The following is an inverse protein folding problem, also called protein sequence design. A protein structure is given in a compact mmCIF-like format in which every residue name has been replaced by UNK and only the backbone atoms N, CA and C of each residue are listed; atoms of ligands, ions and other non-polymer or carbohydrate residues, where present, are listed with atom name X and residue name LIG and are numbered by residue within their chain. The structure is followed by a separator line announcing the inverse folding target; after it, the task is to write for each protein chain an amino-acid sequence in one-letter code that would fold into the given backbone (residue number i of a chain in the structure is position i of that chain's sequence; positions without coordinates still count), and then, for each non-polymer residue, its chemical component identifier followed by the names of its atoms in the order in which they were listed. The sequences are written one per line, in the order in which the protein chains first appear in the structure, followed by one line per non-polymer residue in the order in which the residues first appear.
data_IF_473992419817
#
_entry.id   IF_473992419817
#
_cell.length_a   1.000
_cell.length_b   1.000
_cell.length_c   1.000
_cell.angle_alpha   90.00
_cell.angle_beta   90.00
_cell.angle_gamma   90.00
#
_symmetry.space_group_name_H-M   'P 1'
#
loop_
_entity.id
_entity.type
_entity.pdbx_description
1 polymer ?
#
# COMPACT_ATOMS: atom_id res chain seq x y z
N UNK A 1 6.88 0.33 -2.07
CA UNK A 1 5.07 0.32 -1.59
C UNK A 1 4.42 -0.73 -2.03
N UNK A 2 4.12 -0.42 -3.33
CA UNK A 2 2.49 -0.59 -4.27
C UNK A 2 2.38 -2.16 -4.45
N UNK A 3 3.33 -3.40 -4.04
CA UNK A 3 3.40 -4.62 -4.10
C UNK A 3 3.47 -5.59 -2.72
N UNK A 4 3.04 -6.21 -2.40
CA UNK A 4 3.11 -7.36 -1.43
C UNK A 4 3.16 -9.08 -1.75
N UNK A 5 4.34 -9.66 -0.92
CA UNK A 5 3.87 -10.96 -1.65
C UNK A 5 2.75 -11.50 -0.93
N UNK A 6 2.14 -12.50 -2.76
CA UNK A 6 1.17 -12.98 -2.67
C UNK A 6 1.18 -14.16 -1.22
N UNK A 7 0.10 -14.09 -0.53
CA UNK A 7 -0.68 -15.43 0.42
C UNK A 7 -0.70 -16.35 -0.58
N UNK A 8 0.02 -17.80 -0.05
CA UNK A 8 -0.25 -19.26 -0.66
C UNK A 8 -1.91 -19.48 -0.96
N UNK A 9 -2.36 -20.02 -1.89
CA UNK A 9 -3.76 -20.55 -2.18
C UNK A 9 -4.00 -21.81 -1.07
N UNK A 10 -2.70 -22.36 -0.84
CA UNK A 10 -2.44 -23.53 -0.19
C UNK A 10 -2.77 -23.08 1.85
N UNK A 11 -2.22 -22.31 1.72
CA UNK A 11 -2.73 -21.51 3.10
C UNK A 11 -4.12 -20.60 3.30
N UNK A 12 -4.65 -20.46 2.06
CA UNK A 12 -5.89 -20.18 2.14
C UNK A 12 -6.51 -21.29 2.69
N UNK A 13 -6.67 -22.29 1.76
CA UNK A 13 -7.25 -23.32 1.67
C UNK A 13 -7.20 -24.32 3.47
N UNK A 14 -5.96 -23.79 4.12
CA UNK A 14 -5.93 -24.91 5.10
C UNK A 14 -6.50 -23.42 6.37
N UNK A 15 -6.72 -22.19 6.10
CA UNK A 15 -7.58 -21.18 6.99
C UNK A 15 -8.86 -21.76 6.75
N UNK A 16 -9.43 -22.35 5.62
CA UNK A 16 -10.37 -22.73 5.28
C UNK A 16 -10.93 -24.12 6.50
N UNK A 17 -10.26 -25.02 5.96
CA UNK A 17 -10.16 -26.02 6.99
C UNK A 17 -10.57 -25.80 8.53
N UNK A 18 -9.58 -25.35 8.96
CA UNK A 18 -9.64 -24.68 10.17
C UNK A 18 -11.14 -23.97 10.84
N UNK A 19 -11.83 -23.13 9.69
CA UNK A 19 -12.51 -22.46 10.06
C UNK A 19 -14.09 -23.21 9.81
N UNK A 20 -14.24 -24.02 8.78
CA UNK A 20 -15.00 -25.17 8.77
C UNK A 20 -15.21 -26.41 9.81
N UNK A 21 -13.84 -26.75 10.42
CA UNK A 21 -13.86 -27.22 11.63
C UNK A 21 -14.60 -27.18 12.62
N UNK A 22 -14.37 -25.40 13.11
CA UNK A 22 -15.42 -25.09 14.22
C UNK A 22 -16.61 -24.34 13.53
N UNK A 23 -17.25 -24.55 12.29
CA UNK A 23 -18.42 -23.62 11.97
C UNK A 23 -19.00 -24.87 11.32
N UNK A 24 -19.89 -25.38 12.21
CA UNK A 24 -21.07 -26.54 11.72
C UNK A 24 -21.63 -25.89 10.69
N UNK A 25 -22.15 -24.79 10.52
CA UNK A 25 -22.72 -24.27 9.34
C UNK A 25 -22.64 -24.58 7.75
N UNK A 26 -21.13 -24.84 7.90
CA UNK A 26 -20.73 -25.35 6.19
C UNK A 26 -20.41 -26.89 6.55
N UNK A 27 -20.39 -27.68 5.37
CA UNK A 27 -20.01 -28.94 5.39
C UNK A 27 -18.99 -28.78 4.51
N UNK A 28 -18.53 -30.68 4.20
CA UNK A 28 -17.54 -31.19 3.14
C UNK A 28 -18.19 -30.16 2.23
N UNK A 29 -19.23 -30.81 1.99
CA UNK A 29 -19.80 -30.10 0.40
C UNK A 29 -19.41 -28.49 -0.41
N UNK A 30 -20.00 -27.77 1.06
CA UNK A 30 -19.77 -26.58 0.73
C UNK A 30 -18.24 -26.17 0.97
N UNK A 31 -17.33 -27.06 1.82
CA UNK A 31 -16.12 -26.60 1.79
C UNK A 31 -15.72 -26.53 0.01
N UNK A 32 -15.94 -27.46 -0.65
CA UNK A 32 -15.62 -27.90 -2.05
C UNK A 32 -15.65 -26.81 -2.96
N UNK A 33 -16.97 -26.20 -2.55
CA UNK A 33 -17.29 -25.24 -3.06
C UNK A 33 -16.69 -23.64 -2.93
N UNK A 34 -16.01 -23.19 -1.42
CA UNK A 34 -15.23 -22.24 -0.96
C UNK A 34 -13.80 -22.76 -1.44
N UNK A 35 -13.26 -24.01 -1.59
CA UNK A 35 -12.12 -24.15 -2.18
C UNK A 35 -12.02 -23.31 -3.36
N UNK A 36 -13.29 -24.16 -4.76
CA UNK A 36 -13.16 -23.81 -5.98
C UNK A 36 -13.38 -22.19 -6.21
N UNK A 37 -13.87 -21.44 -5.20
CA UNK A 37 -13.85 -19.88 -5.30
C UNK A 37 -12.80 -19.62 -4.79
N UNK A 38 -11.67 -19.87 -3.92
CA UNK A 38 -10.53 -19.25 -3.64
C UNK A 38 -9.40 -20.16 -5.11
N UNK A 39 -9.95 -20.50 -5.47
CA UNK A 39 -9.02 -21.10 -7.18
C UNK A 39 -9.60 -20.26 -8.00
N UNK A 40 -10.63 -19.87 -8.41
CA UNK A 40 -11.24 -18.87 -9.04
C UNK A 40 -10.43 -17.78 -9.23
N UNK A 41 -10.47 -17.22 -7.71
CA UNK A 41 -10.10 -15.57 -6.91
C UNK A 41 -8.84 -15.79 -7.31
N UNK A 42 -7.80 -16.57 -7.00
CA UNK A 42 -6.78 -16.59 -7.01
C UNK A 42 -5.83 -17.03 -8.13
N UNK A 43 -6.49 -16.98 -9.51
CA UNK A 43 -6.31 -16.74 -10.70
C UNK A 43 -5.85 -15.41 -11.18
N UNK A 44 -6.70 -14.67 -10.52
CA UNK A 44 -6.82 -13.47 -11.22
C UNK A 44 -6.92 -11.77 -10.15
N UNK A 45 -7.32 -12.65 -8.69
CA UNK A 45 -6.99 -11.30 -7.60
C UNK A 45 -8.85 -11.17 -7.99
N UNK A 46 -9.70 -11.47 -8.75
CA UNK A 46 -11.19 -11.18 -8.14
C UNK A 46 -11.95 -12.37 -8.50
N UNK A 47 -13.33 -12.17 -8.12
CA UNK A 47 -14.41 -12.89 -8.75
C UNK A 47 -15.03 -12.30 -9.54
N UNK A 48 -16.20 -12.67 -10.75
CA UNK A 48 -16.86 -12.08 -11.35
C UNK A 48 -18.25 -11.76 -10.49
N UNK A 49 -18.64 -10.43 -10.33
CA UNK A 49 -20.25 -10.60 -10.43
C UNK A 49 -21.00 -11.60 -10.64
N UNK A 50 -20.98 -11.99 -11.83
CA UNK A 50 -21.88 -13.26 -11.89
C UNK A 50 -21.53 -14.13 -11.47
N UNK A 51 -20.40 -14.67 -11.49
CA UNK A 51 -19.98 -16.05 -10.34
C UNK A 51 -20.56 -15.49 -8.39
N UNK A 52 -20.31 -14.45 -8.22
CA UNK A 52 -20.89 -13.88 -7.01
C UNK A 52 -22.00 -14.27 -6.78
N UNK A 53 -22.80 -13.86 -7.82
CA UNK A 53 -24.12 -14.07 -7.76
C UNK A 53 -25.13 -15.20 -7.82
N UNK A 54 -24.27 -16.09 -8.74
CA UNK A 54 -24.46 -17.89 -8.48
C UNK A 54 -24.10 -18.30 -7.17
N UNK A 55 -23.02 -17.87 -6.92
CA UNK A 55 -22.27 -18.81 -5.81
C UNK A 55 -23.34 -18.30 -4.02
N UNK A 56 -23.54 -17.22 -4.16
CA UNK A 56 -24.74 -16.55 -3.08
C UNK A 56 -25.66 -17.37 -3.26
N UNK A 57 -26.48 -17.02 -4.66
CA UNK A 57 -27.77 -17.68 -4.74
C UNK A 57 -27.73 -19.46 -3.99
N UNK A 58 -26.55 -20.04 -4.73
CA UNK A 58 -26.01 -21.63 -4.40
C UNK A 58 -26.22 -21.86 -2.99
N UNK A 59 -25.34 -20.81 -2.19
CA UNK A 59 -25.35 -21.25 -0.94
C UNK A 59 -25.70 -19.91 0.13
N UNK A 60 -26.80 -19.53 0.46
CA UNK A 60 -27.01 -18.29 1.15
C UNK A 60 -26.57 -18.88 2.45
N UNK A 61 -27.17 -19.43 3.49
CA UNK A 61 -26.82 -19.54 4.85
C UNK A 61 -25.19 -19.81 4.94
N UNK A 62 -24.32 -20.33 3.88
CA UNK A 62 -23.01 -20.76 4.44
C UNK A 62 -22.21 -19.27 3.81
N UNK A 63 -22.59 -18.99 3.21
CA UNK A 63 -22.24 -17.11 2.71
C UNK A 63 -22.42 -16.60 3.95
N UNK A 64 -23.49 -16.17 4.52
CA UNK A 64 -24.23 -15.80 6.21
C UNK A 64 -23.01 -16.28 7.14
N UNK A 65 -22.74 -17.55 7.39
CA UNK A 65 -22.25 -18.22 8.35
C UNK A 65 -20.08 -17.59 8.01
N UNK A 66 -20.15 -17.78 6.89
CA UNK A 66 -18.63 -17.31 6.18
C UNK A 66 -18.44 -15.93 7.08
N UNK A 67 -19.67 -15.29 6.50
CA UNK A 67 -18.95 -13.34 6.79
C UNK A 67 -19.05 -13.45 8.34
N UNK A 68 -20.08 -14.32 8.84
CA UNK A 68 -19.93 -14.17 10.49
C UNK A 68 -18.87 -14.70 11.21
N UNK A 69 -17.65 -15.36 10.44
CA UNK A 69 -16.24 -15.88 10.97
C UNK A 69 -15.42 -14.30 10.94
N UNK A 70 -15.84 -13.27 9.99
CA UNK A 70 -14.51 -12.38 9.66
C UNK A 70 -14.84 -11.53 11.55
N UNK A 71 -15.42 -11.71 12.10
CA UNK A 71 -15.10 -11.08 13.95
C UNK A 71 -13.66 -11.72 14.33
N UNK A 72 -13.74 -12.94 14.19
CA UNK A 72 -13.03 -13.64 14.47
C UNK A 72 -11.31 -13.39 14.01
N UNK A 73 -11.10 -12.79 12.52
CA UNK A 73 -9.93 -12.11 12.56
C UNK A 73 -9.39 -11.69 13.35
N UNK A 74 -10.05 -10.60 14.23
CA UNK A 74 -9.68 -9.86 15.21
C UNK A 74 -8.07 -10.33 16.33
N UNK A 75 -7.69 -9.49 16.70
CA UNK A 75 -6.45 -9.85 17.56
C UNK A 75 -6.86 -10.73 18.66
N UNK A 76 -5.88 -11.93 19.05
CA UNK A 76 -6.24 -12.62 19.80
C UNK A 76 -7.20 -13.49 19.84
N UNK A 77 -8.05 -13.32 18.53
CA UNK A 77 -9.29 -14.31 18.45
C UNK A 77 -8.78 -15.60 17.49
N UNK A 78 -10.32 -16.20 17.24
CA UNK A 78 -9.57 -17.45 17.15
C UNK A 78 -8.98 -17.90 15.70
N UNK A 79 -9.36 -16.80 14.79
CA UNK A 79 -8.32 -16.72 13.69
C UNK A 79 -7.76 -15.78 13.31
N UNK A 80 -7.60 -14.95 14.42
CA UNK A 80 -6.55 -13.62 14.93
C UNK A 80 -5.23 -13.91 13.99
N UNK A 81 -4.37 -15.37 14.03
CA UNK A 81 -3.40 -15.45 13.09
C UNK A 81 -3.09 -15.46 11.90
N UNK A 82 -3.97 -15.28 11.01
CA UNK A 82 -4.33 -14.57 9.68
C UNK A 82 -3.66 -13.82 9.89
N UNK A 83 -4.08 -12.42 10.60
CA UNK A 83 -4.13 -10.99 10.61
C UNK A 83 -2.61 -10.99 10.99
N UNK A 84 -1.80 -11.82 12.40
CA UNK A 84 -0.65 -11.63 12.88
C UNK A 84 0.47 -11.70 11.45
N UNK A 85 0.24 -13.31 10.59
CA UNK A 85 0.98 -13.28 9.29
C UNK A 85 0.95 -12.20 8.34
N UNK A 86 -0.41 -11.81 8.09
CA UNK A 86 -0.16 -10.70 7.08
C UNK A 86 0.54 -9.84 7.28
N UNK A 87 0.19 -8.80 8.03
CA UNK A 87 0.28 -7.66 8.63
C UNK A 87 2.51 -7.78 9.06
N UNK A 88 2.68 -8.99 9.74
CA UNK A 88 4.50 -9.47 9.70
C UNK A 88 5.12 -9.74 8.45
N UNK A 89 3.99 -9.93 7.27
CA UNK A 89 4.59 -9.77 5.91
C UNK A 89 4.92 -8.54 5.06
N UNK A 90 3.85 -7.74 5.93
CA UNK A 90 3.97 -6.35 5.21
C UNK A 90 5.32 -5.12 6.34
N UNK A 91 6.18 -4.57 5.53
CA UNK A 91 7.03 -3.98 6.65
C UNK A 91 6.22 -2.31 6.67
N UNK A 92 5.89 -1.81 6.02
CA UNK A 92 4.88 -0.74 5.61
C UNK A 92 3.60 -0.65 4.49
N UNK A 93 2.47 0.11 5.06
CA UNK A 93 1.45 -0.22 4.24
C UNK A 93 1.68 0.41 2.93
N UNK A 94 1.40 -0.85 1.83
CA UNK A 94 1.59 -0.86 0.29
C UNK A 94 1.05 -0.06 -0.15
N UNK A 95 -0.01 0.99 0.43
CA UNK A 95 -0.86 2.25 -0.80
C UNK A 95 0.37 3.31 -0.23
N UNK A 96 0.47 3.58 1.00
CA UNK A 96 1.04 5.00 1.27
C UNK A 96 2.67 5.00 1.46
N UNK A 97 3.37 3.38 1.76
CA UNK A 97 4.62 3.55 1.76
C UNK A 97 5.33 3.64 2.91
N UNK A 98 4.28 4.05 4.30
CA UNK A 98 5.48 4.72 5.53
C UNK A 98 4.55 4.30 6.61
N UNK A 99 2.93 4.22 6.51
CA UNK A 99 2.14 4.10 7.38
C UNK A 99 2.12 2.27 7.60
N UNK A 100 2.35 2.25 9.41
CA UNK A 100 2.32 0.83 9.64
C UNK A 100 1.33 0.26 9.71
N UNK A 101 1.00 -1.12 9.14
CA UNK A 101 0.09 -2.09 8.43
C UNK A 101 -0.49 -2.86 9.38
N UNK A 102 -0.93 -1.98 10.11
CA UNK A 102 -1.69 -2.42 11.93
C UNK A 102 -3.60 -3.23 11.47
N UNK A 103 -3.82 -2.41 9.75
CA UNK A 103 -5.26 -2.84 9.98
C UNK A 103 -5.01 -4.23 8.77
N UNK A 104 -6.30 -4.60 8.71
CA UNK A 104 -6.61 -5.86 7.45
C UNK A 104 -7.59 -5.26 6.62
N UNK A 105 -7.75 -4.56 5.39
CA UNK A 105 -8.97 -4.32 4.37
C UNK A 105 -9.10 -5.50 3.35
N UNK A 106 -10.18 -5.75 3.16
CA UNK A 106 -10.60 -6.25 1.97
C UNK A 106 -10.26 -5.75 0.72
N UNK A 107 -9.55 -6.12 0.00
CA UNK A 107 -9.78 -5.89 -1.55
C UNK A 107 -11.26 -5.92 -2.23
N UNK A 108 -11.84 -7.02 -2.20
CA UNK A 108 -13.18 -7.19 -2.86
C UNK A 108 -14.15 -6.95 -1.63
N UNK A 109 -15.19 -5.63 -1.21
CA UNK A 109 -15.51 -5.53 -0.06
C UNK A 109 -16.39 -6.45 0.73
N UNK A 110 -16.18 -6.83 2.27
CA UNK A 110 -17.01 -7.96 2.49
C UNK A 110 -18.23 -7.61 2.61
N UNK A 111 -18.55 -6.39 2.64
CA UNK A 111 -20.40 -5.88 2.23
C UNK A 111 -21.51 -6.71 1.41
N UNK A 112 -20.45 -6.46 -0.01
CA UNK A 112 -20.94 -7.24 -1.47
C UNK A 112 -20.10 -8.60 -1.46
N UNK A 113 -19.24 -9.06 -1.11
CA UNK A 113 -18.45 -10.42 -1.47
C UNK A 113 -18.25 -11.14 0.03
N UNK A 114 -19.02 -10.82 0.72
CA UNK A 114 -19.14 -12.11 2.33
C UNK A 114 -19.03 -13.36 2.09
N UNK A 115 -18.87 -14.20 1.11
CA UNK A 115 -18.01 -15.15 0.97
C UNK A 115 -16.54 -15.28 0.83
N UNK A 116 -16.01 -14.01 0.61
CA UNK A 116 -14.39 -13.54 0.40
C UNK A 116 -14.04 -13.42 1.74
N UNK A 117 -15.18 -13.22 2.93
CA UNK A 117 -14.43 -12.31 4.18
C UNK A 117 -13.49 -13.17 5.38
N UNK A 118 -13.00 -14.23 4.99
CA UNK A 118 -11.70 -14.60 5.64
C UNK A 118 -10.87 -15.08 4.94
N UNK A 119 -11.13 -14.68 3.77
CA UNK A 119 -10.12 -15.26 2.45
C UNK A 119 -9.01 -14.35 2.23
N UNK A 120 -7.85 -14.85 2.77
CA UNK A 120 -6.72 -13.83 3.27
C UNK A 120 -6.13 -13.46 1.40
N UNK A 121 -6.35 -13.96 0.83
CA UNK A 121 -6.06 -13.81 -0.69
C UNK A 121 -7.03 -12.41 -0.70
N UNK A 122 -7.73 -12.25 -0.36
CA UNK A 122 -8.26 -11.02 -0.75
C UNK A 122 -8.13 -9.67 1.03
N UNK A 123 -7.44 -10.22 1.42
CA UNK A 123 -6.85 -9.76 3.10
C UNK A 123 -5.71 -9.25 3.07
N UNK A 124 -5.88 -7.51 2.72
CA UNK A 124 -4.31 -6.91 2.67
C UNK A 124 -3.94 -5.74 3.68
N UNK A 125 -2.89 -6.17 4.28
CA UNK A 125 -2.57 -5.15 5.60
C UNK A 125 -2.31 -4.08 4.81
N UNK A 126 -2.78 -3.02 5.94
CA UNK A 126 -2.85 -1.36 5.40
C UNK A 126 -2.68 -0.86 6.46
N UNK A 127 -2.45 0.61 6.66
CA UNK A 127 -2.36 1.53 8.06
C UNK A 127 -3.61 1.70 7.61
N UNK A 128 -4.10 1.96 9.01
CA UNK A 128 -5.67 2.84 9.82
C UNK A 128 -5.49 3.85 8.88
N UNK A 129 -5.15 4.83 8.48
CA UNK A 129 -5.18 6.37 7.58
C UNK A 129 -5.46 5.64 6.01
N UNK A 130 -5.18 4.51 5.45
CA UNK A 130 -5.23 4.12 3.94
C UNK A 130 -6.75 3.85 3.92
N UNK A 131 -6.92 2.64 5.04
CA UNK A 131 -8.04 1.86 5.40
C UNK A 131 -9.61 2.95 5.59
N UNK A 132 -9.31 3.63 6.39
CA UNK A 132 -10.75 4.80 6.46
C UNK A 132 -10.56 5.44 5.69
N UNK A 133 -9.62 5.57 4.78
CA UNK A 133 -10.36 6.89 3.36
C UNK A 133 -10.52 5.59 2.27
N UNK A 134 -10.43 4.65 2.38
CA UNK A 134 -10.41 4.06 1.19
C UNK A 134 -12.34 3.11 0.95
N UNK A 135 -12.82 3.07 2.44
CA UNK A 135 -13.98 2.68 2.56
C UNK A 135 -14.90 2.57 1.80
N UNK A 136 -15.89 3.43 1.30
CA UNK A 136 -16.38 3.75 0.54
C UNK A 136 -16.29 3.54 -0.92
N UNK A 137 -15.11 4.28 -1.28
CA UNK A 137 -14.61 4.14 -2.88
C UNK A 137 -14.78 2.66 -3.39
N UNK A 138 -14.95 2.72 -4.43
CA UNK A 138 -14.94 1.35 -5.37
C UNK A 138 -13.14 1.33 -5.47
N UNK A 139 -13.56 -0.23 -5.46
CA UNK A 139 -12.19 -1.03 -5.15
C UNK A 139 -11.46 -1.10 -6.37
N UNK A 140 -12.27 -1.34 -7.79
CA UNK A 140 -11.64 -1.12 -8.88
C UNK A 140 -10.78 -0.36 -9.48
N UNK A 141 -10.72 1.19 -8.54
CA UNK A 141 -10.18 2.29 -8.32
C UNK A 141 -8.73 2.27 -8.34
N UNK A 142 -8.47 0.89 -7.02
CA UNK A 142 -7.63 0.33 -6.46
C UNK A 142 -6.81 -0.58 -7.06
N UNK A 143 -5.54 -0.26 -7.32
CA UNK A 143 -4.69 -1.29 -7.17
C UNK A 143 -4.81 -2.39 -6.28
N UNK A 144 -4.63 -3.90 -6.88
CA UNK A 144 -4.51 -5.14 -5.90
C UNK A 144 -3.36 -5.07 -5.67
N UNK A 145 -2.48 -5.62 -4.23
CA UNK A 145 -1.50 -5.31 -3.72
C UNK A 145 -0.52 -6.37 -4.13
N UNK A 146 -1.35 -7.79 -4.36
CA UNK A 146 -0.80 -8.95 -4.27
C UNK A 146 -1.00 -9.23 -5.98
N UNK A 147 -2.15 -8.72 -7.22
CA UNK A 147 -2.45 -9.55 -8.18
C UNK A 147 -1.79 -8.13 -9.27
N UNK A 148 -1.53 -7.17 -8.72
CA UNK A 148 -1.56 -5.72 -10.08
C UNK A 148 -0.25 -6.50 -10.68
N UNK A 149 -0.14 -6.36 -11.92
CA UNK A 149 1.53 -6.32 -12.45
C UNK A 149 1.71 -4.60 -12.78
N UNK A 150 3.30 -4.49 -12.76
CA UNK A 150 3.67 -3.06 -12.86
C UNK A 150 4.82 -3.78 -14.20
N UNK A 151 5.00 -2.47 -14.76
CA UNK A 151 6.03 -3.09 -15.84
C UNK A 151 7.09 -2.78 -15.62
N UNK A 152 8.07 -3.53 -16.18
CA UNK A 152 9.50 -3.49 -15.73
C UNK A 152 10.43 -2.51 -16.39
N UNK A 153 10.92 -1.68 -15.38
CA UNK A 153 11.80 -0.59 -15.88
C UNK A 153 11.22 0.54 -15.82
N UNK A 154 9.82 1.04 -15.70
CA UNK A 154 8.99 2.38 -16.20
C UNK A 154 9.25 3.11 -14.52
N UNK A 155 9.64 4.08 -14.69
CA UNK A 155 9.35 5.09 -13.40
C UNK A 155 7.87 6.00 -13.88
N UNK A 156 7.07 5.57 -13.11
CA UNK A 156 5.81 6.11 -12.87
C UNK A 156 5.76 6.72 -11.95
N UNK A 157 6.24 6.84 -10.77
CA UNK A 157 5.95 7.59 -9.44
C UNK A 157 6.77 8.55 -9.25
N UNK A 158 6.35 9.91 -9.37
CA UNK A 158 7.60 11.36 -9.26
C UNK A 158 7.20 11.92 -8.24
N UNK A 159 7.89 13.16 -8.02
CA UNK A 159 8.11 14.26 -7.20
C UNK A 159 8.41 15.34 -8.04
N UNK A 160 7.61 16.16 -7.85
CA UNK A 160 7.88 17.69 -8.44
C UNK A 160 8.24 18.04 -6.94
N UNK A 161 9.33 18.61 -7.45
CA UNK A 161 9.90 19.53 -6.03
C UNK A 161 10.16 21.28 -6.50
N UNK A 162 9.39 21.91 -6.08
CA UNK A 162 9.53 23.86 -6.09
C UNK A 162 10.09 24.04 -4.68
N UNK A 163 11.49 24.19 -5.10
CA UNK A 163 12.19 25.55 -4.07
C UNK A 163 12.56 26.78 -3.71
N UNK A 164 12.79 27.70 -3.17
CA UNK A 164 13.36 29.02 -3.60
C UNK A 164 14.22 29.66 -2.18
N UNK A 165 15.15 30.35 -2.30
CA UNK A 165 16.06 30.72 -1.67
C UNK A 165 15.51 31.05 -0.30
N UNK A 166 14.72 31.21 0.06
CA UNK A 166 13.81 31.17 1.82
C UNK A 166 13.67 29.83 2.19
N UNK A 167 14.22 28.79 1.65
CA UNK A 167 13.98 27.70 2.65
C UNK A 167 12.54 27.21 2.62
N UNK A 168 11.56 27.70 1.37
CA UNK A 168 10.50 27.48 1.15
C UNK A 168 10.33 26.09 -0.02
N UNK A 169 10.19 25.07 0.29
CA UNK A 169 9.99 23.52 -0.35
C UNK A 169 8.27 23.07 -0.44
N UNK A 170 8.10 22.67 -1.35
CA UNK A 170 6.85 22.17 -1.82
C UNK A 170 7.42 21.01 -2.77
N UNK A 171 6.60 19.98 -2.10
CA UNK A 171 6.55 18.30 -2.65
C UNK A 171 5.46 17.69 -3.27
N UNK A 172 5.42 17.20 -5.24
CA UNK A 172 4.46 17.49 -5.47
C UNK A 172 4.36 16.01 -5.91
N UNK A 173 3.46 14.87 -5.62
CA UNK A 173 3.85 13.58 -5.95
C UNK A 173 2.71 13.26 -6.99
N UNK A 174 2.92 12.70 -7.81
CA UNK A 174 2.16 12.19 -9.20
C UNK A 174 2.48 10.67 -10.07
N UNK A 175 1.58 10.58 -11.16
CA UNK A 175 1.66 9.57 -11.68
C UNK A 175 2.51 10.36 -13.41
N UNK A 176 3.09 9.26 -13.61
CA UNK A 176 4.10 9.87 -14.93
C UNK A 176 3.28 8.60 -15.89
N UNK A 177 1.89 8.95 -15.94
CA UNK A 177 1.30 7.87 -17.31
C UNK A 177 2.36 7.62 -18.85
N UNK A 178 3.03 8.41 -18.84
CA UNK A 178 3.24 7.93 -20.48
C UNK A 178 3.66 6.66 -21.26
N UNK A 179 4.13 5.82 -19.78
CA UNK A 179 4.86 4.37 -20.21
C UNK A 179 3.92 3.62 -19.88
N UNK A 180 2.53 3.56 -18.99
CA UNK A 180 1.50 2.71 -18.33
C UNK A 180 0.23 2.81 -19.22
N UNK A 181 -0.48 1.51 -18.68
CA UNK A 181 -1.54 0.87 -19.40
C UNK A 181 -2.77 2.10 -19.07
N UNK A 182 -3.47 2.88 -19.77
CA UNK A 182 -4.47 3.82 -19.20
C UNK A 182 -4.92 3.24 -18.03
N UNK A 183 -5.70 2.06 -18.04
CA UNK A 183 -6.05 1.60 -16.87
C UNK A 183 -5.09 1.53 -15.46
N UNK A 184 -4.27 1.27 -15.47
CA UNK A 184 -3.33 1.73 -14.25
C UNK A 184 -3.02 2.68 -13.96
N UNK A 185 -2.85 3.85 -14.89
CA UNK A 185 -3.15 5.14 -14.39
C UNK A 185 -3.75 5.35 -13.88
N UNK A 186 -5.32 5.21 -14.49
CA UNK A 186 -6.32 6.01 -13.41
C UNK A 186 -6.42 5.10 -11.83
N UNK A 187 -6.04 3.85 -11.50
CA UNK A 187 -6.75 3.44 -10.22
C UNK A 187 -5.13 3.82 -9.77
N UNK A 188 -3.83 4.10 -10.18
CA UNK A 188 -2.72 4.50 -9.19
C UNK A 188 -2.82 6.05 -9.19
N UNK A 189 -3.41 7.09 -10.19
CA UNK A 189 -4.16 8.30 -9.62
C UNK A 189 -5.27 8.40 -8.84
N UNK A 190 -6.26 7.37 -8.82
CA UNK A 190 -7.15 7.49 -7.66
C UNK A 190 -6.90 7.42 -6.48
N UNK A 191 -5.80 6.09 -6.40
CA UNK A 191 -5.11 5.91 -5.07
C UNK A 191 -4.78 6.83 -4.46
N UNK A 192 -3.51 7.59 -5.14
CA UNK A 192 -3.00 8.43 -4.24
C UNK A 192 -3.72 10.10 -4.69
N UNK A 193 -5.06 9.88 -5.13
CA UNK A 193 -6.10 11.12 -4.27
C UNK A 193 -7.23 10.91 -3.52
N UNK A 194 -7.62 9.52 -3.57
CA UNK A 194 -8.63 9.50 -2.10
C UNK A 194 -7.83 8.79 -1.02
N UNK A 195 -6.21 8.82 -1.02
CA UNK A 195 -5.61 8.10 0.10
C UNK A 195 -4.71 9.60 0.52
N UNK A 196 -5.04 10.22 -0.30
CA UNK A 196 -4.16 11.77 0.27
C UNK A 196 -2.91 11.53 0.39
N UNK A 197 -2.04 11.18 -0.59
CA UNK A 197 -0.61 10.52 -0.44
C UNK A 197 0.24 11.87 -0.66
N UNK A 198 -0.14 12.09 -1.68
CA UNK A 198 0.85 13.62 -2.08
C UNK A 198 1.15 14.66 -0.46
N UNK A 199 -0.16 14.93 0.15
CA UNK A 199 -0.44 15.68 0.99
C UNK A 199 0.03 14.80 2.19
N UNK A 200 0.13 13.74 2.47
CA UNK A 200 0.55 12.90 4.04
C UNK A 200 2.13 12.97 3.54
N UNK A 201 2.82 12.61 2.55
CA UNK A 201 3.75 12.45 1.86
C UNK A 201 4.78 13.80 2.64
N UNK A 202 3.87 15.29 2.39
CA UNK A 202 4.56 16.10 2.55
C UNK A 202 5.35 16.17 3.85
N UNK A 203 4.69 15.58 5.11
CA UNK A 203 5.45 15.46 6.28
C UNK A 203 6.30 14.46 6.46
N UNK A 204 6.68 13.73 6.16
CA UNK A 204 7.25 12.36 5.67
C UNK A 204 9.00 13.00 4.70
N UNK A 205 8.39 13.76 3.71
CA UNK A 205 9.65 14.48 3.35
C UNK A 205 10.17 15.67 3.95
N UNK A 206 9.66 16.10 4.45
CA UNK A 206 10.34 17.43 5.89
C UNK A 206 11.00 16.32 6.85
N UNK A 207 10.64 15.64 7.50
CA UNK A 207 11.07 14.27 8.74
C UNK A 207 12.18 13.60 7.79
N UNK A 208 12.28 13.28 6.89
CA UNK A 208 13.37 12.54 5.97
C UNK A 208 14.83 13.61 5.56
N UNK A 209 14.18 14.95 5.16
CA UNK A 209 15.28 15.75 5.30
C UNK A 209 16.02 16.73 6.38
N UNK A 210 15.11 16.50 7.20
CA UNK A 210 15.65 16.97 8.19
C UNK A 210 16.71 16.24 9.41
N UNK A 211 16.42 14.86 9.01
CA UNK A 211 16.92 13.34 9.62
C UNK A 211 17.97 12.97 8.83
N UNK A 212 18.18 13.27 7.66
CA UNK A 212 18.96 12.61 6.75
C UNK A 212 20.44 13.34 6.54
N UNK A 213 19.94 14.89 6.35
CA UNK A 213 21.01 15.70 5.52
C UNK A 213 21.23 16.63 6.48
N UNK A 214 22.58 16.00 6.99
CA UNK A 214 23.76 16.41 8.18
C UNK A 214 24.72 17.72 6.99
N UNK A 215 23.76 18.96 7.56
CA UNK A 215 24.29 20.16 6.39
C UNK A 215 25.59 20.66 7.41
N UNK A 216 26.42 19.80 8.30
CA UNK A 216 27.89 20.11 8.74
C UNK A 216 28.84 20.16 7.31
N UNK A 217 28.17 18.75 7.31
CA UNK A 217 28.98 17.70 5.76
C UNK A 217 28.80 18.53 4.98
N UNK A 218 27.92 19.42 4.44
CA UNK A 218 28.00 19.78 3.10
C UNK A 218 28.04 21.38 2.77
N UNK A 219 29.00 21.22 2.12
CA UNK A 219 29.79 22.46 2.55
C UNK A 219 29.95 23.67 0.95
N UNK A 220 29.16 23.16 -0.23
CA UNK A 220 28.74 23.48 -0.98
C UNK A 220 27.72 23.11 -2.23
N UNK A 221 27.51 23.58 -3.22
CA UNK A 221 26.09 23.13 -3.99
C UNK A 221 27.07 21.44 -4.72
N UNK A 222 27.56 21.55 -5.22
CA UNK A 222 28.69 20.33 -5.26
C UNK A 222 28.44 19.19 -4.35
N UNK A 223 28.68 19.35 -3.32
CA UNK A 223 29.10 18.57 -2.25
C UNK A 223 27.44 17.95 -1.96
N UNK A 224 26.56 19.19 -1.75
CA UNK A 224 24.94 18.60 -2.05
C UNK A 224 24.41 17.63 -2.62
N UNK A 225 24.74 18.29 -4.44
CA UNK A 225 24.24 17.19 -5.99
C UNK A 225 24.95 15.86 -5.34
N UNK A 226 26.36 15.70 -4.97
CA UNK A 226 26.62 14.33 -5.02
C UNK A 226 25.89 13.52 -3.51
N UNK A 227 25.77 14.27 -2.81
CA UNK A 227 25.43 13.57 -1.89
C UNK A 227 23.89 13.18 -2.09
N UNK A 228 23.25 14.22 -2.73
CA UNK A 228 21.39 13.19 -3.57
C UNK A 228 21.91 12.83 -4.39
N UNK A 229 22.85 12.29 -5.05
CA UNK A 229 23.10 11.09 -5.77
C UNK A 229 23.46 10.02 -5.57
N UNK A 230 24.48 9.79 -4.29
CA UNK A 230 24.69 8.92 -3.68
C UNK A 230 23.45 8.00 -3.30
N UNK A 231 22.27 9.29 -2.21
CA UNK A 231 21.46 8.56 -1.41
C UNK A 231 20.19 8.20 -2.56
N UNK A 232 19.96 8.94 -4.00
CA UNK A 232 19.05 8.06 -4.63
C UNK A 232 19.65 6.93 -5.28
N UNK A 233 20.74 6.99 -5.70
CA UNK A 233 21.42 5.56 -6.00
C UNK A 233 20.94 4.29 -4.59
N UNK A 234 21.55 4.75 -3.22
CA UNK A 234 20.81 3.79 -2.35
C UNK A 234 19.32 3.44 -2.07
N UNK A 235 18.22 4.76 -2.58
CA UNK A 235 17.26 4.64 -2.73
C UNK A 235 16.64 3.86 -3.48
N UNK A 236 17.28 3.95 -4.85
CA UNK A 236 16.50 2.62 -5.82
C UNK A 236 17.13 1.56 -5.87
N UNK A 237 17.78 1.48 -4.99
CA UNK A 237 18.76 -0.47 -4.97
C UNK A 237 17.59 -0.92 -3.62
N UNK A 238 17.61 -0.32 -2.74
CA UNK A 238 16.75 -0.64 -1.26
C UNK A 238 15.66 -0.75 -1.32
N UNK A 239 15.21 0.69 -2.15
CA UNK A 239 13.30 0.76 -2.59
C UNK A 239 12.75 0.35 -4.11
N UNK A 240 13.60 0.74 -4.76
CA UNK A 240 13.19 0.25 -6.25
C UNK A 240 12.96 2.03 -6.81
N UNK A 241 12.77 2.02 -7.87
CA UNK A 241 12.34 3.14 -9.03
C UNK A 241 11.04 3.79 -8.59
N UNK A 242 10.11 3.24 -7.97
CA UNK A 242 8.86 3.93 -7.70
C UNK A 242 8.44 3.80 -6.07
N UNK A 243 9.49 4.08 -5.71
CA UNK A 243 9.29 4.49 -4.29
C UNK A 243 8.94 5.52 -3.62
N UNK A 244 8.40 6.45 -2.67
CA UNK A 244 8.28 7.70 -2.28
C UNK A 244 9.87 8.18 -2.37
N UNK A 245 10.82 7.75 -1.54
CA UNK A 245 12.03 7.97 -1.27
C UNK A 245 12.87 8.12 -2.56
N UNK A 246 12.27 7.63 -3.26
CA UNK A 246 13.17 7.68 -4.98
C UNK A 246 12.85 8.68 -5.22
N UNK A 247 11.44 9.11 -5.40
CA UNK A 247 10.69 9.91 -5.83
C UNK A 247 11.33 11.40 -5.49
N UNK A 248 10.69 11.33 -3.93
CA UNK A 248 11.89 12.59 -3.99
C UNK A 248 13.19 13.00 -3.66
N UNK A 249 14.16 12.05 -3.53
CA UNK A 249 15.27 12.38 -4.27
C UNK A 249 15.86 12.39 -5.31
N UNK A 250 15.19 11.78 -6.41
CA UNK A 250 14.89 12.46 -8.34
C UNK A 250 14.71 14.04 -8.04
N UNK A 251 13.16 14.32 -7.66
CA UNK A 251 12.96 15.61 -7.64
C UNK A 251 13.38 16.36 -6.66
N UNK A 252 13.95 16.25 -5.73
CA UNK A 252 15.46 17.73 -5.26
C UNK A 252 16.55 17.52 -6.19
N UNK A 253 17.32 16.61 -6.68
CA UNK A 253 17.74 15.98 -7.29
C UNK A 253 17.80 17.60 -8.80
N UNK A 254 16.96 17.18 -9.27
CA UNK A 254 15.90 17.70 -10.89
C UNK A 254 16.43 19.32 -10.49
N UNK A 255 15.88 19.61 -9.33
CA UNK A 255 15.37 21.34 -8.56
C UNK A 255 16.21 21.99 -9.01
N UNK A 256 16.94 23.12 -9.56
CA UNK A 256 18.13 23.88 -9.69
C UNK A 256 18.01 25.01 -8.72
N UNK A 257 16.78 24.97 -7.99
CA UNK A 257 17.01 26.13 -6.76
C UNK A 257 16.48 25.22 -5.84
N UNK A 258 16.88 24.06 -5.22
CA UNK A 258 17.13 23.39 -4.22
C UNK A 258 18.63 23.05 -4.19
N UNK A 259 19.11 24.37 -3.54
CA UNK A 259 20.96 24.41 -3.57
C UNK A 259 20.82 24.27 -1.57
N UNK A 260 22.64 25.11 -1.29
CA UNK A 260 22.87 24.82 -0.01
C UNK A 260 22.01 25.84 0.93
N UNK A 261 21.89 26.53 0.13
CA UNK A 261 21.52 28.03 0.92
C UNK A 261 19.58 27.80 1.42
N UNK A 262 18.86 27.40 0.18
CA UNK A 262 17.52 26.72 0.79
C UNK A 262 17.53 25.52 1.45
N UNK A 263 18.22 24.76 1.86
CA UNK A 263 18.32 23.77 2.61
C UNK A 263 18.41 24.15 3.97
N UNK A 264 19.67 24.67 4.10
CA UNK A 264 20.16 25.57 5.32
C UNK A 264 18.73 26.31 5.90
N UNK A 265 18.66 26.89 5.30
CA UNK A 265 16.75 27.63 5.55
C UNK A 265 15.97 26.80 5.94
N UNK A 266 15.94 25.90 5.34
CA UNK A 266 14.21 25.20 5.10
C UNK A 266 15.10 24.05 6.78
N UNK A 267 15.69 23.71 6.89
CA UNK A 267 16.46 22.96 8.29
C UNK A 267 16.08 23.80 8.99
N UNK A 268 16.47 25.12 9.45
CA UNK A 268 16.59 25.98 10.30
C UNK A 268 15.02 26.11 10.70
N UNK A 269 14.55 26.05 9.77
CA UNK A 269 12.48 26.49 10.06
C UNK A 269 12.01 25.81 10.42
N UNK A 270 12.48 24.26 10.00
CA UNK A 270 11.68 22.63 10.58
C UNK A 270 12.51 22.23 11.60
N UNK A 271 13.95 22.57 12.56
CA UNK A 271 14.73 21.98 12.93
C UNK A 271 13.32 21.65 14.41
N UNK A 272 13.57 20.59 15.15
CA UNK A 272 12.67 20.20 16.32
C UNK A 272 13.39 20.97 17.42
N UNK A 273 12.74 21.73 18.02
CA UNK A 273 12.95 22.15 19.81
C UNK A 273 13.85 21.06 20.48
N UNK A 274 15.05 21.24 20.72
CA UNK A 274 15.68 20.04 21.38
C UNK A 274 14.97 20.03 23.21
N UNK A 275 14.50 19.13 23.51
CA UNK A 275 14.24 19.78 25.18
C UNK A 275 15.80 19.54 25.87
N UNK A 276 16.09 20.98 26.41
CA UNK A 276 17.19 20.94 27.20
C UNK A 276 16.83 20.54 28.64
#
# INVERSE_FOLDING_TARGET
MWRLDKPSLQKAKDDLNNIVAHCLAIDNADKIAFENLYDEYDRKGYISEEYHLSFSSAHPAQVKAMYGQYRKLGDKQEYGYIREELSEAADTCPYCGFGEPVTLDHYMPESIYKELATCRLNLVPICWKCNNKKLDNDYQGFSHVYYQDFPKGVIFFKCKVVANASGLISFDFYIDGRNLDSSLVEKLENQIEVIELSKRLNKECITFITSNFVIESLVNNEALKFFISDRLKKATDYYGNNDWHTALLQGLYDCKEFDIGCLKQFIGKNKRKVLV
#
